data_IF_895743094047
#
_entry.id   IF_895743094047
#
_cell.length_a   1.000
_cell.length_b   1.000
_cell.length_c   1.000
_cell.angle_alpha   90.00
_cell.angle_beta   90.00
_cell.angle_gamma   90.00
#
_symmetry.space_group_name_H-M   'P 1'
#
loop_
_entity.id
_entity.type
_entity.pdbx_description
1 polymer ?
#
# COMPACT_ATOMS: atom_id res chain seq x y z
N UNK A 1 -35.18 -1.29 -16.14
CA UNK A 1 -33.66 -1.13 -17.23
C UNK A 1 -33.71 0.55 -17.51
N UNK A 2 -34.07 0.87 -17.34
CA UNK A 2 -33.58 2.71 -17.56
C UNK A 2 -32.35 3.27 -16.72
N UNK A 3 -32.59 3.06 -14.93
CA UNK A 3 -31.91 3.21 -14.17
C UNK A 3 -30.12 2.65 -14.66
N UNK A 4 -29.96 1.82 -14.27
CA UNK A 4 -28.48 1.02 -15.18
C UNK A 4 -27.97 1.66 -15.70
N UNK A 5 -28.80 2.27 -17.26
CA UNK A 5 -27.74 2.33 -18.21
C UNK A 5 -27.48 4.48 -17.75
N UNK A 6 -28.60 5.08 -17.12
CA UNK A 6 -27.92 6.09 -16.36
C UNK A 6 -27.23 6.05 -15.27
N UNK A 7 -26.99 5.29 -15.13
CA UNK A 7 -26.08 4.89 -13.41
C UNK A 7 -24.46 4.74 -14.68
N UNK A 8 -24.58 3.87 -15.05
CA UNK A 8 -24.00 3.55 -16.28
C UNK A 8 -23.05 5.21 -17.43
N UNK A 9 -23.70 5.53 -17.34
CA UNK A 9 -23.69 7.20 -18.33
C UNK A 9 -22.74 8.13 -17.09
N UNK A 10 -23.74 7.90 -16.56
CA UNK A 10 -22.54 9.06 -15.25
C UNK A 10 -21.49 8.46 -14.65
N UNK A 11 -21.76 7.00 -14.39
CA UNK A 11 -19.61 6.80 -13.86
C UNK A 11 -19.12 6.76 -15.19
N UNK A 12 -19.04 6.88 -16.26
CA UNK A 12 -18.34 7.02 -17.26
C UNK A 12 -18.12 8.40 -17.63
N UNK A 13 -19.04 9.36 -17.51
CA UNK A 13 -19.08 11.12 -17.49
C UNK A 13 -18.22 11.19 -16.31
N UNK A 14 -18.34 10.41 -14.78
CA UNK A 14 -17.45 10.85 -14.68
C UNK A 14 -15.87 10.38 -14.06
N UNK A 15 -15.53 9.33 -15.36
CA UNK A 15 -14.12 8.99 -15.70
C UNK A 15 -14.45 7.69 -14.51
N UNK A 16 -15.45 7.06 -13.75
CA UNK A 16 -15.15 5.90 -12.58
C UNK A 16 -14.69 4.48 -14.10
N UNK A 17 -13.97 3.73 -13.64
CA UNK A 17 -13.87 2.51 -14.35
C UNK A 17 -14.54 1.69 -13.61
N UNK A 18 -15.39 0.89 -13.69
CA UNK A 18 -16.34 -0.35 -13.06
C UNK A 18 -14.34 -1.38 -13.08
N UNK A 19 -14.81 -2.44 -12.12
CA UNK A 19 -13.76 -3.77 -11.96
C UNK A 19 -13.22 -3.99 -13.34
N UNK A 20 -13.84 -4.60 -14.22
CA UNK A 20 -13.94 -5.23 -15.57
C UNK A 20 -12.90 -4.56 -16.11
N UNK A 21 -13.86 -2.99 -16.52
CA UNK A 21 -12.68 -1.97 -17.48
C UNK A 21 -11.29 -1.60 -16.69
N UNK A 22 -11.62 -1.56 -15.53
CA UNK A 22 -9.62 -1.06 -14.92
C UNK A 22 -8.88 -2.23 -15.28
N UNK A 23 -9.04 -3.41 -15.23
CA UNK A 23 -8.70 -4.99 -15.13
C UNK A 23 -8.09 -5.23 -16.52
N UNK A 24 -9.29 -4.76 -17.95
CA UNK A 24 -9.16 -4.91 -19.29
C UNK A 24 -8.28 -3.45 -19.21
N UNK A 25 -8.15 -3.02 -19.28
CA UNK A 25 -7.61 -1.46 -20.12
C UNK A 25 -6.42 -0.97 -19.20
N UNK A 26 -6.08 -1.25 -18.18
CA UNK A 26 -4.84 -1.17 -16.87
C UNK A 26 -4.03 -2.44 -16.48
N UNK A 27 -4.78 -3.23 -15.95
CA UNK A 27 -4.00 -4.00 -15.11
C UNK A 27 -3.65 -5.17 -16.27
N UNK A 28 -4.34 -5.99 -16.91
CA UNK A 28 -4.38 -6.78 -18.58
C UNK A 28 -2.79 -5.92 -19.02
N UNK A 29 -3.60 -4.54 -19.50
CA UNK A 29 -3.10 -4.38 -20.83
C UNK A 29 -0.79 -3.89 -20.20
N UNK A 30 -1.33 -3.62 -18.86
CA UNK A 30 0.43 -2.84 -18.87
C UNK A 30 1.12 -4.09 -17.73
N UNK A 31 0.57 -4.96 -17.14
CA UNK A 31 1.21 -5.71 -16.36
C UNK A 31 1.54 -7.24 -17.26
N UNK A 32 2.78 -7.51 -17.57
CA UNK A 32 3.00 -9.04 -18.05
C UNK A 32 2.76 -9.71 -16.51
N UNK A 33 2.03 -11.01 -16.55
CA UNK A 33 1.40 -11.59 -15.96
C UNK A 33 2.88 -12.70 -15.33
N UNK A 34 3.59 -12.93 -15.95
CA UNK A 34 5.23 -13.23 -15.79
C UNK A 34 5.48 -12.79 -14.33
N UNK A 35 5.35 -11.16 -14.72
CA UNK A 35 6.20 -10.15 -13.80
C UNK A 35 4.94 -10.36 -12.36
N UNK A 36 4.24 -10.04 -12.28
CA UNK A 36 2.81 -10.08 -11.65
C UNK A 36 3.59 -11.16 -10.40
N UNK A 37 4.02 -12.47 -10.59
CA UNK A 37 4.26 -13.05 -9.54
C UNK A 37 5.24 -12.93 -8.44
N UNK A 38 6.30 -11.51 -9.03
CA UNK A 38 7.16 -10.54 -8.39
C UNK A 38 6.78 -10.07 -7.11
N UNK A 39 5.86 -9.30 -7.75
CA UNK A 39 5.42 -8.44 -6.80
C UNK A 39 4.42 -8.69 -5.61
N UNK A 40 3.52 -10.26 -6.36
CA UNK A 40 3.23 -10.59 -5.02
C UNK A 40 4.08 -11.41 -4.10
N UNK A 41 5.27 -11.16 -4.23
CA UNK A 41 6.57 -11.62 -2.80
C UNK A 41 7.10 -10.46 -2.22
N UNK A 42 6.78 -10.73 -1.04
CA UNK A 42 7.20 -9.45 -0.38
C UNK A 42 8.54 -9.47 -0.25
N UNK A 43 9.56 -10.31 0.23
CA UNK A 43 11.12 -11.15 -0.33
C UNK A 43 11.24 -10.31 -1.20
N UNK A 44 10.87 -11.08 -2.37
CA UNK A 44 11.50 -9.95 -3.60
C UNK A 44 11.33 -9.02 -3.94
N UNK A 45 10.46 -7.96 -3.83
CA UNK A 45 9.94 -6.91 -4.09
C UNK A 45 11.43 -6.21 -2.78
N UNK A 46 11.22 -6.54 -2.04
CA UNK A 46 12.25 -5.64 -0.82
C UNK A 46 13.71 -5.95 -1.13
N UNK A 47 13.94 -6.99 -1.51
CA UNK A 47 15.50 -7.42 -1.86
C UNK A 47 15.82 -6.00 -3.25
N UNK A 48 14.84 -6.09 -3.97
CA UNK A 48 14.90 -5.44 -5.33
C UNK A 48 14.77 -3.74 -4.84
N UNK A 49 13.99 -3.71 -3.98
CA UNK A 49 13.83 -2.03 -3.79
C UNK A 49 15.08 -1.98 -2.64
N UNK A 50 16.01 -2.55 -2.07
CA UNK A 50 17.38 -2.46 -1.58
C UNK A 50 17.76 -2.43 -2.38
N UNK A 51 18.29 -3.13 -3.37
CA UNK A 51 19.26 -3.00 -4.06
C UNK A 51 19.38 -1.95 -5.41
N UNK A 52 18.09 -1.46 -5.43
CA UNK A 52 18.05 -0.12 -5.89
C UNK A 52 18.23 1.18 -4.85
N UNK A 53 18.07 0.74 -3.41
CA UNK A 53 18.64 2.29 -2.37
C UNK A 53 17.49 2.78 -2.50
N UNK A 54 16.18 2.28 -2.31
CA UNK A 54 14.76 2.28 -1.98
C UNK A 54 14.65 1.85 -0.22
N UNK A 55 14.43 2.84 0.02
CA UNK A 55 14.03 2.56 1.95
C UNK A 55 12.87 1.77 1.98
N UNK A 56 13.13 0.35 2.71
CA UNK A 56 12.43 -0.42 3.09
C UNK A 56 12.73 -0.99 4.38
N UNK A 57 11.85 -1.58 5.47
CA UNK A 57 12.13 -2.15 6.57
C UNK A 57 13.25 -2.91 6.46
N UNK A 58 14.07 -2.77 7.20
CA UNK A 58 15.06 -4.43 7.37
C UNK A 58 14.46 -5.35 7.69
N UNK A 59 15.04 -6.21 6.95
CA UNK A 59 15.33 -7.67 7.00
C UNK A 59 16.03 -8.28 8.19
N UNK A 60 15.45 -8.81 9.10
CA UNK A 60 16.12 -9.72 9.82
C UNK A 60 16.49 -10.96 9.62
N UNK A 61 15.42 -11.61 8.72
CA UNK A 61 15.55 -12.98 8.23
C UNK A 61 14.52 -13.62 7.84
N UNK A 62 14.92 -14.56 6.78
CA UNK A 62 13.76 -15.04 6.16
C UNK A 62 13.92 -17.07 6.69
N UNK A 63 12.73 -16.83 7.02
CA UNK A 63 13.24 -18.98 7.05
C UNK A 63 11.90 -19.60 6.43
N UNK A 64 12.57 -20.23 5.24
CA UNK A 64 11.95 -20.76 3.75
C UNK A 64 11.29 -22.37 4.27
N UNK A 65 11.99 -22.92 5.36
CA UNK A 65 11.57 -24.16 5.53
C UNK A 65 11.83 -24.59 6.79
N UNK A 66 11.21 -25.67 7.61
CA UNK A 66 10.52 -26.01 8.70
C UNK A 66 11.93 -26.17 9.86
N UNK A 67 12.67 -26.99 8.74
CA UNK A 67 14.18 -26.79 9.54
C UNK A 67 15.00 -25.30 10.09
N UNK A 68 14.35 -24.54 9.74
CA UNK A 68 15.17 -23.40 10.01
C UNK A 68 14.00 -23.34 10.77
N UNK A 69 13.11 -22.67 11.36
CA UNK A 69 12.56 -22.49 12.35
C UNK A 69 13.82 -22.46 13.12
N UNK A 70 14.18 -23.20 13.79
CA UNK A 70 15.41 -23.32 14.96
C UNK A 70 16.72 -21.82 14.96
N UNK A 71 16.60 -21.28 13.49
CA UNK A 71 17.50 -19.95 13.51
C UNK A 71 16.67 -18.51 14.17
N UNK A 72 14.94 -19.05 14.46
CA UNK A 72 14.55 -17.92 14.61
C UNK A 72 14.95 -17.06 16.13
N UNK A 73 15.34 -17.83 17.12
CA UNK A 73 15.87 -17.32 17.97
C UNK A 73 17.37 -16.72 17.76
N UNK A 74 18.14 -16.61 16.99
CA UNK A 74 19.20 -16.17 16.39
C UNK A 74 18.82 -14.60 15.19
N UNK A 75 17.78 -14.99 14.49
CA UNK A 75 16.98 -13.71 14.22
C UNK A 75 16.67 -12.92 14.75
N UNK A 76 15.72 -13.07 15.77
CA UNK A 76 15.10 -12.56 16.58
C UNK A 76 16.40 -11.31 17.76
N UNK A 77 17.50 -11.76 17.68
CA UNK A 77 18.53 -11.88 18.92
C UNK A 77 18.79 -10.19 18.87
N UNK A 78 19.14 -9.60 19.94
CA UNK A 78 19.27 -8.45 19.98
C UNK A 78 17.96 -7.40 19.28
N UNK A 79 17.26 -8.22 19.46
CA UNK A 79 15.18 -7.04 19.03
C UNK A 79 14.62 -7.32 19.39
N UNK A 80 13.98 -5.79 20.41
CA UNK A 80 13.05 -6.12 21.60
C UNK A 80 11.37 -6.19 20.55
N UNK A 81 11.61 -5.83 19.41
CA UNK A 81 10.12 -5.79 18.60
C UNK A 81 10.59 -6.18 16.98
N UNK A 82 9.53 -6.25 16.58
CA UNK A 82 10.03 -6.80 14.99
C UNK A 82 8.27 -7.65 14.49
N UNK A 83 8.36 -7.71 13.56
CA UNK A 83 7.00 -7.94 12.35
C UNK A 83 7.28 -8.97 11.88
N UNK A 84 6.80 -10.61 12.17
CA UNK A 84 6.58 -11.63 11.11
C UNK A 84 5.67 -11.52 10.33
N UNK A 85 5.80 -11.97 8.71
CA UNK A 85 4.84 -12.02 7.91
C UNK A 85 5.00 -12.98 6.96
N UNK A 86 4.17 -13.71 6.25
CA UNK A 86 3.90 -14.62 4.92
C UNK A 86 4.12 -13.49 3.89
N UNK A 87 5.64 -14.47 2.81
CA UNK A 87 6.33 -13.28 1.80
C UNK A 87 4.75 -13.23 0.88
N UNK A 88 4.11 -14.53 0.64
CA UNK A 88 2.83 -14.27 -0.18
C UNK A 88 1.85 -14.44 0.65
N UNK A 89 1.72 -13.78 1.25
CA UNK A 89 -0.43 -13.22 2.71
C UNK A 89 -0.91 -12.49 2.05
N UNK A 90 -1.95 -12.68 2.26
CA UNK A 90 -3.11 -11.95 1.55
C UNK A 90 -3.87 -11.49 2.54
N UNK A 91 -4.43 -9.87 2.34
CA UNK A 91 -5.03 -9.05 3.34
C UNK A 91 -5.01 -9.24 4.91
N UNK A 92 -3.53 -9.25 5.11
CA UNK A 92 -2.97 -8.96 6.46
C UNK A 92 -3.12 -10.12 6.90
N UNK A 93 -3.46 -11.56 6.83
CA UNK A 93 -3.41 -12.77 7.19
C UNK A 93 -1.72 -12.98 7.64
N UNK A 94 -2.05 -13.54 8.67
CA UNK A 94 -0.33 -14.07 9.08
C UNK A 94 0.54 -13.16 9.58
N UNK A 95 0.13 -12.24 9.63
CA UNK A 95 1.13 -11.09 10.43
C UNK A 95 1.22 -10.75 11.63
N UNK A 96 2.33 -11.06 12.21
CA UNK A 96 2.40 -10.80 14.05
C UNK A 96 3.65 -9.53 14.08
N UNK A 97 2.70 -8.63 14.73
CA UNK A 97 3.66 -7.91 15.41
C UNK A 97 4.24 -7.93 16.69
N UNK A 98 5.50 -8.05 17.09
CA UNK A 98 5.49 -7.81 18.59
C UNK A 98 6.57 -6.58 19.01
N UNK A 99 5.92 -6.06 19.91
CA UNK A 99 5.92 -4.55 20.48
C UNK A 99 7.12 -4.98 21.57
N UNK A 100 6.89 -5.35 21.98
CA UNK A 100 8.17 -5.85 23.52
C UNK A 100 8.64 -7.55 23.34
N UNK A 101 9.66 -7.34 24.19
CA UNK A 101 9.96 -8.64 24.23
C UNK A 101 10.90 -8.90 25.72
N UNK A 102 10.65 -9.35 26.49
CA UNK A 102 10.63 -9.81 27.89
C UNK A 102 11.15 -11.33 28.37
N UNK A 103 12.64 -11.36 28.24
CA UNK A 103 13.30 -13.15 28.56
C UNK A 103 12.39 -13.48 27.41
N UNK A 104 11.55 -14.82 27.60
CA UNK A 104 11.19 -15.67 26.59
C UNK A 104 9.66 -15.47 26.33
N UNK A 105 9.46 -14.21 26.59
CA UNK A 105 8.09 -13.87 26.63
C UNK A 105 8.20 -12.72 25.35
N UNK A 106 6.97 -12.45 25.02
CA UNK A 106 6.38 -11.74 23.59
C UNK A 106 5.12 -11.13 24.09
N UNK A 107 5.26 -9.70 23.41
CA UNK A 107 3.77 -9.11 23.79
C UNK A 107 3.88 -8.28 21.99
N UNK A 108 2.66 -8.66 21.84
CA UNK A 108 1.75 -8.67 20.16
C UNK A 108 1.39 -7.24 20.55
N UNK A 109 1.09 -6.73 19.21
CA UNK A 109 0.48 -5.28 19.06
C UNK A 109 -0.94 -5.40 19.53
N UNK A 110 -1.72 -6.54 19.98
CA UNK A 110 -3.03 -6.71 20.33
C UNK A 110 -3.32 -7.13 22.40
N UNK A 111 -1.44 -6.64 22.57
CA UNK A 111 -1.50 -6.78 23.92
C UNK A 111 -1.52 -8.33 24.40
N UNK A 112 -1.53 -9.34 23.52
CA UNK A 112 -2.03 -10.99 23.82
C UNK A 112 -0.43 -11.15 23.78
N UNK A 113 0.19 -11.85 25.17
CA UNK A 113 1.80 -12.50 25.68
C UNK A 113 1.75 -13.47 25.08
N UNK A 114 2.94 -13.97 24.14
CA UNK A 114 3.04 -15.33 23.60
C UNK A 114 4.54 -15.73 23.74
N UNK A 115 4.88 -17.39 23.67
CA UNK A 115 6.17 -17.30 24.19
C UNK A 115 7.14 -17.47 22.51
N UNK A 116 7.96 -18.02 22.91
CA UNK A 116 9.11 -18.44 21.37
C UNK A 116 8.65 -19.74 21.07
N UNK A 117 7.74 -20.48 21.76
CA UNK A 117 7.48 -21.65 20.79
C UNK A 117 5.74 -21.08 20.02
N UNK A 118 5.52 -20.91 20.90
CA UNK A 118 3.96 -20.08 19.76
C UNK A 118 4.33 -19.24 18.49
N UNK A 119 5.84 -18.51 18.71
CA UNK A 119 5.81 -18.17 17.57
C UNK A 119 6.64 -18.88 16.39
N UNK A 120 7.14 -20.08 17.05
CA UNK A 120 7.98 -21.10 16.41
C UNK A 120 6.43 -21.77 15.29
N UNK A 121 5.84 -22.63 16.18
CA UNK A 121 4.51 -23.03 15.56
C UNK A 121 3.50 -21.67 14.76
N UNK A 122 3.41 -20.28 14.93
CA UNK A 122 3.01 -19.53 13.90
C UNK A 122 4.01 -19.52 12.67
N UNK A 123 5.20 -19.77 13.12
CA UNK A 123 6.00 -19.65 11.51
C UNK A 123 5.53 -20.73 10.84
N UNK A 124 5.32 -22.02 11.31
CA UNK A 124 5.53 -23.29 10.88
C UNK A 124 3.65 -23.21 9.75
N UNK A 125 2.92 -22.59 11.19
CA UNK A 125 1.80 -22.30 10.09
C UNK A 125 1.52 -21.31 8.49
N UNK A 126 2.84 -20.44 8.71
CA UNK A 126 3.02 -19.67 7.35
C UNK A 126 3.45 -20.21 6.57
N UNK A 127 4.53 -21.35 6.84
CA UNK A 127 5.32 -22.56 6.06
C UNK A 127 4.33 -23.12 5.00
N UNK A 128 3.59 -24.42 6.04
CA UNK A 128 2.42 -24.55 5.33
C UNK A 128 1.54 -23.60 4.33
N UNK A 129 1.18 -22.51 4.31
CA UNK A 129 0.70 -22.16 3.55
C UNK A 129 -1.13 -21.12 3.71
N UNK A 130 -1.07 -21.33 5.49
CA UNK A 130 -2.20 -21.23 6.48
C UNK A 130 -2.79 -20.21 6.19
N UNK A 131 -1.93 -18.70 5.71
CA UNK A 131 -2.13 -17.23 5.29
C UNK A 131 -1.87 -16.55 3.74
N UNK A 132 -1.77 -17.54 2.60
CA UNK A 132 -1.28 -17.89 1.52
C UNK A 132 -2.41 -18.73 0.53
N UNK A 133 -2.29 -18.91 -0.66
CA UNK A 133 -3.87 -19.23 -1.28
C UNK A 133 -3.28 -20.68 -1.31
N UNK A 134 -3.39 -21.63 -0.07
CA UNK A 134 -2.74 -22.72 -0.01
C UNK A 134 -1.19 -23.44 -0.34
N UNK A 135 -0.39 -22.54 -1.17
CA UNK A 135 0.84 -22.91 -1.51
C UNK A 135 1.98 -22.46 -0.15
N UNK A 136 2.87 -23.43 -0.30
CA UNK A 136 4.26 -23.15 0.23
C UNK A 136 4.65 -21.50 0.44
N UNK A 137 4.78 -21.44 1.70
CA UNK A 137 5.05 -20.11 2.08
C UNK A 137 6.75 -19.66 2.45
N UNK A 138 7.17 -18.54 2.91
CA UNK A 138 8.02 -18.17 3.28
C UNK A 138 7.90 -17.37 4.52
N UNK A 139 8.72 -17.12 5.76
CA UNK A 139 8.07 -16.32 6.66
C UNK A 139 9.48 -15.06 6.72
N UNK A 140 8.83 -13.80 6.51
CA UNK A 140 9.91 -12.82 6.52
C UNK A 140 9.91 -12.12 7.97
N UNK A 141 11.59 -11.98 8.64
CA UNK A 141 11.33 -10.96 9.66
C UNK A 141 12.18 -9.49 9.81
N UNK A 142 11.21 -8.99 10.02
CA UNK A 142 11.85 -7.50 10.05
C UNK A 142 11.54 -6.46 10.90
N UNK A 143 12.24 -5.32 10.26
CA UNK A 143 11.78 -4.37 11.52
C UNK A 143 10.18 -3.91 11.60
N UNK A 144 9.91 -3.50 13.07
CA UNK A 144 8.59 -2.91 12.81
C UNK A 144 9.18 -1.69 12.50
N UNK A 145 8.07 -1.27 11.69
CA UNK A 145 8.01 0.37 11.53
C UNK A 145 7.53 1.22 12.81
N UNK A 146 7.85 2.33 12.93
CA UNK A 146 7.20 3.20 13.84
C UNK A 146 6.57 4.17 13.40
N UNK A 147 5.46 3.74 13.60
CA UNK A 147 4.72 5.43 13.12
C UNK A 147 4.93 6.64 13.55
N UNK A 148 5.25 8.27 12.32
CA UNK A 148 5.61 9.48 12.61
C UNK A 148 4.46 9.81 14.14
N UNK A 149 4.82 10.83 14.82
CA UNK A 149 3.77 11.65 15.89
C UNK A 149 2.62 11.83 15.02
N UNK A 150 2.82 12.63 13.72
CA UNK A 150 2.18 13.33 12.90
C UNK A 150 0.92 12.69 13.07
N UNK A 151 0.37 11.26 13.04
CA UNK A 151 -0.70 10.14 12.64
C UNK A 151 -1.27 10.23 14.25
N UNK A 152 -0.94 10.20 15.61
CA UNK A 152 -1.46 10.26 16.80
C UNK A 152 -2.49 10.48 16.99
N UNK A 153 -2.99 11.91 16.15
CA UNK A 153 -4.12 12.57 16.52
C UNK A 153 -5.59 11.56 15.61
N UNK A 154 -4.32 10.72 14.99
CA UNK A 154 -6.01 10.04 14.21
C UNK A 154 -5.95 8.08 13.59
N UNK A 155 -4.69 7.42 14.04
CA UNK A 155 -4.40 6.51 13.94
C UNK A 155 -4.88 5.45 14.91
N UNK A 156 -5.70 5.87 16.41
CA UNK A 156 -5.90 4.80 17.05
C UNK A 156 -5.17 3.92 17.71
N UNK A 157 -5.30 2.96 17.37
CA UNK A 157 -4.58 1.79 17.73
C UNK A 157 -3.28 0.63 17.10
N UNK A 158 -3.85 1.52 15.69
CA UNK A 158 -3.48 1.08 14.27
C UNK A 158 -1.90 1.57 13.91
N UNK A 159 -1.44 1.33 12.62
CA UNK A 159 -0.09 1.62 11.78
C UNK A 159 -1.20 2.33 10.57
N UNK A 160 -1.14 3.36 10.40
CA UNK A 160 -1.52 4.09 9.01
C UNK A 160 -0.52 4.16 8.02
N UNK A 161 -0.92 3.65 6.69
CA UNK A 161 -0.36 3.28 5.82
C UNK A 161 -0.64 4.37 4.21
N UNK A 162 0.03 5.09 3.49
CA UNK A 162 0.04 5.64 2.29
C UNK A 162 0.24 4.57 1.46
N UNK A 163 -1.13 4.41 0.14
CA UNK A 163 -1.20 3.74 -0.63
C UNK A 163 -1.17 4.87 -1.80
N UNK A 164 -0.12 4.59 -3.01
CA UNK A 164 -0.08 5.39 -4.12
C UNK A 164 -0.58 4.33 -5.29
N UNK A 165 -1.46 4.70 -6.03
CA UNK A 165 -1.39 4.14 -7.44
C UNK A 165 -0.86 4.45 -8.42
N UNK A 166 0.08 3.85 -8.80
CA UNK A 166 1.06 4.33 -10.02
C UNK A 166 0.78 3.43 -11.75
N UNK A 167 0.65 4.28 -12.38
CA UNK A 167 0.20 3.99 -14.10
C UNK A 167 1.53 4.69 -14.82
N UNK A 168 2.57 3.26 -15.42
CA UNK A 168 3.57 3.37 -15.71
C UNK A 168 4.38 4.53 -15.04
N UNK A 169 4.84 4.29 -14.22
CA UNK A 169 5.54 5.31 -13.15
C UNK A 169 5.03 6.33 -13.11
N UNK A 170 3.84 6.75 -12.97
CA UNK A 170 3.06 7.97 -12.97
C UNK A 170 2.22 8.09 -12.01
N UNK A 171 2.54 8.25 -10.37
CA UNK A 171 1.63 8.46 -9.44
C UNK A 171 0.15 8.88 -9.91
N UNK A 172 -0.93 8.26 -9.80
CA UNK A 172 -2.12 8.94 -10.54
C UNK A 172 -3.20 9.34 -9.29
N UNK A 173 -2.94 8.24 -8.42
CA UNK A 173 -4.25 8.08 -7.00
C UNK A 173 -3.34 7.96 -5.81
N UNK A 174 -4.05 8.58 -4.61
CA UNK A 174 -3.47 8.42 -3.42
C UNK A 174 -4.40 8.18 -1.83
N UNK A 175 -4.02 7.68 -0.98
CA UNK A 175 -4.82 7.37 -0.37
C UNK A 175 -4.00 7.12 0.90
N UNK A 176 -4.73 7.72 1.84
CA UNK A 176 -4.60 7.71 3.46
C UNK A 176 -5.32 6.31 4.02
N UNK A 177 -4.95 4.82 4.84
CA UNK A 177 -5.77 3.70 5.38
C UNK A 177 -5.65 4.14 6.45
N UNK A 178 -6.76 4.49 6.92
CA UNK A 178 -6.57 4.41 8.93
C UNK A 178 -7.21 3.10 9.74
N UNK A 179 -6.53 2.28 10.39
CA UNK A 179 -6.76 1.16 10.63
C UNK A 179 -7.73 1.57 11.71
N UNK A 180 -8.97 0.54 12.08
CA UNK A 180 -10.00 0.70 12.81
C UNK A 180 -9.95 -0.31 13.53
N UNK A 181 -10.48 -0.41 14.96
CA UNK A 181 -10.56 -1.50 15.81
C UNK A 181 -11.15 -2.51 15.31
N UNK A 182 -12.46 -2.31 14.51
CA UNK A 182 -12.60 -3.45 13.62
C UNK A 182 -12.04 -4.41 12.25
N UNK A 183 -10.87 -3.37 12.38
CA UNK A 183 -9.52 -4.05 11.62
C UNK A 183 -8.51 -4.57 12.57
N UNK A 184 -8.56 -4.52 14.11
CA UNK A 184 -7.52 -5.13 14.85
C UNK A 184 -6.82 -4.50 14.66
N UNK A 185 -5.96 -2.97 14.34
CA UNK A 185 -5.16 -2.17 14.20
C UNK A 185 -4.19 -2.37 13.08
N UNK A 186 -4.73 -3.44 11.66
CA UNK A 186 -3.96 -3.46 10.55
C UNK A 186 -5.32 -2.93 9.32
N UNK A 187 -4.05 -1.80 8.58
CA UNK A 187 -4.80 -1.28 7.30
C UNK A 187 -4.88 -2.51 6.38
N UNK A 188 -3.98 -3.56 6.41
CA UNK A 188 -4.25 -4.44 5.24
C UNK A 188 -5.58 -5.30 5.24
N UNK A 189 -6.06 -5.15 6.74
CA UNK A 189 -7.79 -5.91 6.64
C UNK A 189 -8.50 -4.22 5.39
N UNK A 190 -8.46 -4.30 4.71
CA UNK A 190 -9.08 -3.18 3.50
C UNK A 190 -10.70 -3.22 4.06
N UNK A 191 -11.35 -4.09 4.06
CA UNK A 191 -12.57 -3.93 4.18
C UNK A 191 -13.63 -2.93 5.27
N UNK A 192 -12.78 -2.90 6.53
CA UNK A 192 -12.96 -2.29 7.92
C UNK A 192 -11.78 -1.21 8.19
N UNK A 193 -10.96 -0.44 7.05
CA UNK A 193 -10.77 0.28 7.56
C UNK A 193 -11.23 1.64 6.48
N UNK A 194 -10.48 3.17 7.41
CA UNK A 194 -11.32 4.20 6.82
C UNK A 194 -10.15 4.65 5.82
N UNK A 195 -10.54 4.88 4.24
CA UNK A 195 -10.03 5.47 3.45
C UNK A 195 -9.78 7.25 2.99
N UNK A 196 -9.28 7.49 3.33
CA UNK A 196 -9.04 8.79 2.80
C UNK A 196 -8.11 9.66 1.65
N UNK A 197 -8.75 10.26 0.95
CA UNK A 197 -8.00 10.74 -0.43
C UNK A 197 -7.27 11.25 -0.28
N UNK A 198 -6.11 11.21 -1.10
CA UNK A 198 -5.03 12.29 -1.12
C UNK A 198 -4.92 12.65 -2.28
N UNK A 199 -4.82 14.37 -2.38
CA UNK A 199 -4.43 15.03 -3.58
C UNK A 199 -3.13 15.06 -3.66
N UNK A 200 -3.11 14.59 -5.23
CA UNK A 200 -1.60 14.22 -6.12
C UNK A 200 -0.66 15.37 -5.83
N UNK A 201 -1.14 16.61 -6.13
CA UNK A 201 -0.69 18.05 -6.42
C UNK A 201 0.20 18.33 -4.68
N UNK A 202 -0.36 18.46 -3.39
CA UNK A 202 -0.09 18.96 -3.12
C UNK A 202 -0.39 18.32 -1.70
N UNK A 203 -0.34 16.79 -1.60
CA UNK A 203 0.13 16.05 -0.49
C UNK A 203 -1.52 16.42 1.02
N UNK A 204 -1.97 17.11 0.74
CA UNK A 204 -3.69 17.35 1.63
C UNK A 204 -4.73 16.23 1.29
N UNK A 205 -4.79 15.93 2.47
CA UNK A 205 -5.69 14.82 2.53
C UNK A 205 -6.95 15.60 1.89
N UNK A 206 -7.83 14.32 1.53
CA UNK A 206 -9.46 15.03 0.97
C UNK A 206 -10.18 14.06 2.58
N UNK A 207 -11.55 14.61 2.09
CA UNK A 207 -12.44 13.78 3.06
C UNK A 207 -12.65 12.66 2.89
N UNK A 208 -12.62 11.92 4.36
CA UNK A 208 -12.48 10.30 4.83
C UNK A 208 -14.13 9.61 4.51
N UNK A 209 -14.04 8.55 3.87
CA UNK A 209 -14.95 7.29 3.88
C UNK A 209 -14.63 6.04 3.95
N UNK A 210 -15.66 5.55 4.41
CA UNK A 210 -15.82 4.20 4.34
C UNK A 210 -15.56 3.35 3.28
N UNK A 211 -14.14 2.11 3.55
CA UNK A 211 -13.96 1.62 2.02
C UNK A 211 -15.22 1.03 2.10
N UNK A 212 -16.12 0.39 2.73
CA UNK A 212 -16.92 -0.72 2.30
C UNK A 212 -18.51 -0.20 2.54
N UNK A 213 -18.30 0.49 3.68
CA UNK A 213 -19.75 1.30 4.13
C UNK A 213 -20.01 2.38 3.54
N UNK A 214 -20.01 2.64 1.80
CA UNK A 214 -20.16 3.93 1.51
C UNK A 214 -21.35 5.01 2.14
N UNK A 215 -21.33 5.91 2.32
CA UNK A 215 -22.32 6.69 3.59
C UNK A 215 -22.67 6.65 4.26
N UNK A 216 -21.99 5.42 5.16
CA UNK A 216 -22.44 5.60 6.81
C UNK A 216 -21.46 6.58 7.27
N UNK A 217 -22.33 7.34 7.87
CA UNK A 217 -21.35 8.65 8.80
C UNK A 217 -19.97 8.10 9.56
N UNK A 218 -19.17 8.99 9.54
CA UNK A 218 -17.91 8.75 10.13
C UNK A 218 -17.66 9.72 11.51
N UNK A 219 -18.10 9.40 12.81
CA UNK A 219 -17.73 9.26 13.89
C UNK A 219 -16.04 9.56 14.04
N UNK A 220 -16.30 10.65 14.19
CA UNK A 220 -14.85 11.69 14.26
C UNK A 220 -13.67 11.66 12.63
N UNK A 221 -14.03 11.52 11.76
CA UNK A 221 -13.01 12.33 10.68
C UNK A 221 -12.67 13.65 10.38
N UNK A 222 -13.43 14.51 10.87
CA UNK A 222 -13.23 16.07 11.09
C UNK A 222 -11.95 16.54 11.04
N UNK A 223 -11.05 15.96 12.34
CA UNK A 223 -9.66 16.00 12.57
C UNK A 223 -8.68 15.93 11.12
N UNK A 224 -9.32 15.25 9.86
CA UNK A 224 -7.99 14.22 8.78
C UNK A 224 -8.21 15.36 7.37
N UNK A 225 -9.10 15.91 7.15
CA UNK A 225 -9.31 16.62 5.96
C UNK A 225 -8.99 17.98 6.17
N UNK A 226 -8.06 18.09 5.04
CA UNK A 226 -6.92 19.33 4.78
C UNK A 226 -5.87 19.07 5.40
N UNK A 227 -5.23 18.15 6.63
CA UNK A 227 -3.99 17.51 6.70
C UNK A 227 -3.34 17.45 5.70
N UNK A 228 -2.15 17.79 6.10
CA UNK A 228 -0.85 17.75 4.71
C UNK A 228 0.42 16.74 5.21
N UNK A 229 0.25 15.77 4.77
CA UNK A 229 0.93 14.70 5.17
C UNK A 229 2.59 15.54 4.50
N UNK A 230 3.39 14.84 5.60
CA UNK A 230 4.80 14.94 5.62
C UNK A 230 5.82 14.80 4.33
N UNK A 231 6.83 14.79 4.02
CA UNK A 231 7.52 14.30 3.02
C UNK A 231 7.26 13.68 1.59
N UNK A 232 5.62 14.77 1.15
CA UNK A 232 5.02 13.61 0.12
C UNK A 232 5.49 13.71 -1.22
N UNK A 233 6.41 14.29 -1.52
CA UNK A 233 7.26 14.44 -2.59
C UNK A 233 8.15 13.15 -2.08
N UNK A 234 8.95 12.78 -1.23
CA UNK A 234 9.36 11.70 -1.03
C UNK A 234 8.65 10.25 -1.55
N UNK A 235 7.22 10.25 -1.18
CA UNK A 235 6.53 9.08 -1.16
C UNK A 235 6.26 9.09 -2.41
N UNK A 236 5.92 10.20 -3.49
CA UNK A 236 5.73 10.34 -4.55
C UNK A 236 6.98 9.92 -5.54
N UNK A 237 7.92 10.17 -5.35
CA UNK A 237 9.45 9.64 -6.14
C UNK A 237 9.17 8.10 -5.43
N UNK A 238 9.29 7.74 -4.20
CA UNK A 238 9.27 6.67 -4.32
C UNK A 238 8.54 5.52 -4.89
N UNK A 239 7.34 5.80 -5.09
CA UNK A 239 6.05 5.29 -5.67
C UNK A 239 6.13 5.40 -7.03
N UNK A 240 6.85 6.17 -7.79
CA UNK A 240 7.43 6.57 -9.10
C UNK A 240 8.28 5.07 -10.01
N UNK A 241 9.48 5.43 -8.49
CA UNK A 241 10.94 4.34 -8.77
C UNK A 241 10.42 2.96 -8.51
N UNK A 242 9.34 2.56 -8.40
CA UNK A 242 8.57 1.34 -8.06
C UNK A 242 8.34 0.66 -9.11
N UNK A 243 7.78 1.58 -9.85
CA UNK A 243 7.55 1.16 -11.38
C UNK A 243 8.62 0.40 -12.29
N UNK A 244 10.11 1.34 -12.34
CA UNK A 244 11.48 0.35 -12.50
C UNK A 244 11.96 -1.16 -11.60
N UNK A 245 11.68 -0.69 -10.61
CA UNK A 245 11.81 -2.16 -9.63
C UNK A 245 11.12 -3.45 -10.30
N UNK A 246 9.80 -3.44 -10.38
CA UNK A 246 8.49 -4.27 -10.71
C UNK A 246 8.32 -4.35 -12.46
N UNK A 247 8.48 -3.54 -12.98
CA UNK A 247 8.57 -3.76 -14.61
C UNK A 247 7.02 -3.80 -14.77
N UNK A 248 6.27 -3.36 -14.04
CA UNK A 248 4.56 -3.32 -13.81
C UNK A 248 4.38 -1.74 -14.39
N UNK A 249 3.25 -2.11 -14.95
CA UNK A 249 2.42 -0.30 -15.65
C UNK A 249 1.38 -0.11 -15.28
N UNK A 250 0.89 -1.14 -14.16
CA UNK A 250 -0.46 -0.65 -13.20
C UNK A 250 -0.20 -1.07 -11.59
N UNK A 251 0.24 -0.54 -10.82
CA UNK A 251 0.68 -0.91 -9.34
C UNK A 251 0.26 -0.21 -8.52
N UNK A 252 0.03 -0.51 -7.40
CA UNK A 252 -0.62 -0.32 -5.83
C UNK A 252 0.97 -0.34 -5.14
N UNK A 253 1.47 0.71 -4.32
CA UNK A 253 2.30 1.08 -3.39
C UNK A 253 2.52 1.17 -2.35
N UNK A 254 2.30 0.67 -1.30
CA UNK A 254 1.95 0.55 -0.12
C UNK A 254 3.02 0.97 1.10
N UNK A 255 3.17 2.11 1.67
CA UNK A 255 3.89 2.64 2.35
C UNK A 255 4.04 3.42 3.35
N UNK A 256 4.47 3.51 4.43
CA UNK A 256 4.19 3.82 6.13
C UNK A 256 5.51 4.85 5.87
N UNK A 257 5.21 5.75 6.77
CA UNK A 257 5.96 7.11 7.49
C UNK A 257 6.64 6.85 8.69
N UNK A 258 7.62 6.11 8.58
CA UNK A 258 8.65 6.32 9.87
C UNK A 258 9.00 7.16 10.29
N UNK A 259 8.98 7.36 11.95
CA UNK A 259 9.70 8.34 12.84
C UNK A 259 11.19 8.70 12.88
N UNK A 260 11.58 7.65 12.43
CA UNK A 260 12.96 8.38 11.76
C UNK A 260 13.18 7.85 10.86
N UNK A 261 13.15 7.09 10.28
CA UNK A 261 13.77 6.70 8.69
C UNK A 261 12.73 7.05 7.37
N UNK A 262 12.03 8.05 7.59
CA UNK A 262 10.83 8.57 6.90
C UNK A 262 10.15 7.52 5.93
N UNK A 263 9.77 8.20 4.92
CA UNK A 263 9.17 6.73 4.01
C UNK A 263 9.77 5.53 3.79
N UNK A 264 9.23 4.72 3.85
CA UNK A 264 9.59 3.21 3.49
C UNK A 264 8.12 2.26 2.28
N UNK A 265 8.62 1.67 1.88
CA UNK A 265 7.90 0.86 1.34
C UNK A 265 7.63 -0.28 1.86
N UNK A 266 6.45 -0.89 1.86
CA UNK A 266 6.10 -1.74 2.47
C UNK A 266 5.99 -2.88 1.81
N UNK A 267 4.71 -2.93 0.39
CA UNK A 267 4.57 -3.75 -0.21
C UNK A 267 4.05 -3.20 -1.80
N UNK A 268 4.32 -3.30 -2.69
CA UNK A 268 3.76 -4.01 -4.02
C UNK A 268 2.36 -4.72 -4.46
N UNK A 269 1.66 -4.14 -4.74
CA UNK A 269 0.70 -4.68 -5.38
C UNK A 269 0.69 -4.60 -6.94
N UNK A 270 0.63 -5.55 -7.73
CA UNK A 270 0.04 -6.05 -9.31
C UNK A 270 -1.29 -5.53 -9.69
N UNK A 271 -2.13 -5.81 -8.61
CA UNK A 271 -3.87 -5.78 -8.57
C UNK A 271 -4.29 -4.96 -7.95
N UNK A 272 -4.32 -3.66 -8.16
CA UNK A 272 -5.05 -2.06 -8.10
C UNK A 272 -6.21 -2.47 -7.52
N UNK A 273 -6.59 -1.81 -6.34
CA UNK A 273 -8.80 -1.79 -6.25
C UNK A 273 -9.32 -0.93 -6.48
N UNK A 274 -10.51 -0.91 -6.25
CA UNK A 274 -11.34 0.46 -6.38
C UNK A 274 -11.15 1.63 -5.55
N UNK A 275 -10.30 1.36 -4.27
CA UNK A 275 -10.51 2.12 -3.16
C UNK A 275 -10.21 3.15 -3.29
N UNK A 276 -8.92 3.55 -4.14
CA UNK A 276 -8.32 4.60 -4.56
C UNK A 276 -9.13 5.81 -5.01
N UNK A 277 -10.23 5.11 -6.31
CA UNK A 277 -11.24 5.74 -6.97
C UNK A 277 -12.32 6.25 -5.48
N UNK A 278 -12.77 5.05 -4.87
CA UNK A 278 -13.60 5.38 -3.47
C UNK A 278 -13.29 6.72 -2.46
N UNK A 279 -12.14 6.49 -2.03
CA UNK A 279 -11.27 7.50 -1.11
C UNK A 279 -11.32 9.25 -1.67
N UNK A 280 -10.96 9.09 -3.51
CA UNK A 280 -10.44 9.97 -3.68
C UNK A 280 -12.15 10.89 -4.11
N UNK A 281 -12.82 10.32 -4.18
CA UNK A 281 -14.28 10.49 -4.70
C UNK A 281 -14.46 10.77 -6.65
N UNK A 282 -12.97 10.50 -7.17
CA UNK A 282 -12.80 10.76 -8.33
C UNK A 282 -12.58 9.37 -9.29
N UNK A 283 -13.13 9.24 -10.33
CA UNK A 283 -12.59 8.70 -11.54
C UNK A 283 -11.08 8.55 -11.96
N UNK A 284 -10.83 7.12 -12.37
CA UNK A 284 -9.31 6.77 -12.49
C UNK A 284 -9.31 7.15 -14.08
N UNK A 285 -9.98 7.24 -14.67
CA UNK A 285 -9.90 7.24 -16.67
C UNK A 285 -9.50 8.90 -17.29
N UNK A 286 -9.86 9.70 -16.76
CA UNK A 286 -9.32 10.70 -16.68
C UNK A 286 -7.69 11.27 -16.60
N UNK A 287 -7.39 10.64 -15.46
CA UNK A 287 -5.78 11.05 -14.98
C UNK A 287 -5.17 9.96 -15.80
N UNK A 288 -5.17 8.66 -16.03
CA UNK A 288 -5.15 7.54 -16.78
C UNK A 288 -4.68 8.45 -18.76
N UNK A 289 -5.93 8.63 -19.17
CA UNK A 289 -5.84 9.17 -20.35
C UNK A 289 -4.79 10.42 -20.14
N UNK A 290 -4.60 11.53 -19.48
CA UNK A 290 -3.63 12.51 -19.20
C UNK A 290 -2.04 11.75 -19.48
N UNK A 291 -1.90 10.59 -18.49
CA UNK A 291 -0.36 9.88 -18.39
C UNK A 291 -0.44 9.58 -20.14
N UNK A 292 -1.15 8.34 -20.63
CA UNK A 292 -1.00 8.21 -21.81
C UNK A 292 -0.77 9.06 -22.96
N UNK A 293 -1.75 9.97 -22.77
CA UNK A 293 -1.15 11.38 -23.87
C UNK A 293 0.19 11.38 -23.49
N UNK A 294 0.41 11.88 -22.63
CA UNK A 294 2.05 11.85 -21.92
C UNK A 294 2.96 11.37 -22.68
N UNK A 295 2.91 10.01 -22.31
CA UNK A 295 3.71 8.78 -22.91
C UNK A 295 3.71 8.89 -24.36
N UNK A 296 2.31 9.14 -25.24
CA UNK A 296 2.31 9.00 -26.40
C UNK A 296 3.21 10.24 -27.43
N UNK A 297 2.84 11.52 -26.30
CA UNK A 297 3.89 12.81 -26.45
C UNK A 297 5.28 12.89 -26.82
N UNK A 298 5.70 11.63 -25.36
CA UNK A 298 7.17 11.65 -25.36
C UNK A 298 7.78 10.52 -26.59
N UNK A 299 7.35 9.67 -26.78
CA UNK A 299 7.31 8.44 -27.31
C UNK A 299 7.53 8.99 -28.69
N UNK A 300 6.65 10.44 -29.91
CA UNK A 300 6.80 10.55 -31.06
C UNK A 300 8.35 11.25 -30.84
N UNK A 301 9.00 11.64 -29.70
CA UNK A 301 9.86 12.57 -29.59
C UNK A 301 11.28 11.43 -29.17
N UNK A 302 11.25 10.45 -29.16
CA UNK A 302 12.26 9.16 -28.76
C UNK A 302 12.53 9.43 -27.40
N UNK A 303 11.95 10.25 -26.22
CA UNK A 303 11.97 10.20 -25.32
C UNK A 303 11.33 9.70 -24.40
N UNK A 304 11.93 9.64 -22.73
CA UNK A 304 11.13 9.06 -21.65
C UNK A 304 11.06 9.95 -20.35
N UNK A 305 9.80 10.17 -19.81
CA UNK A 305 10.11 10.85 -18.44
C UNK A 305 11.12 10.30 -17.56
N UNK A 306 12.25 10.56 -16.74
CA UNK A 306 12.36 10.00 -15.73
C UNK A 306 11.50 10.20 -14.28
N UNK A 307 12.02 9.38 -13.07
CA UNK A 307 10.79 9.19 -12.03
C UNK A 307 10.61 10.91 -12.06
N UNK A 308 11.28 11.51 -11.40
CA UNK A 308 11.19 12.75 -11.10
C UNK A 308 10.37 13.85 -11.75
N UNK A 309 10.31 13.22 -13.30
CA UNK A 309 9.80 14.56 -14.25
C UNK A 309 8.12 13.42 -14.45
N UNK A 310 8.00 12.41 -14.14
CA UNK A 310 6.80 11.68 -13.74
C UNK A 310 6.09 12.38 -12.73
N UNK A 311 6.79 12.61 -11.13
CA UNK A 311 6.27 13.38 -10.20
C UNK A 311 5.70 14.58 -10.37
N UNK A 312 6.73 15.31 -10.84
CA UNK A 312 6.61 16.69 -11.48
C UNK A 312 4.69 16.76 -12.32
N UNK A 313 5.01 15.76 -13.69
CA UNK A 313 3.69 16.06 -13.95
C UNK A 313 2.55 15.29 -13.21
N UNK A 314 2.62 14.64 -12.48
CA UNK A 314 1.18 14.23 -12.09
C UNK A 314 1.15 15.24 -10.77
N UNK A 315 1.75 15.97 -10.27
CA UNK A 315 1.67 16.98 -9.26
C UNK A 315 0.96 18.15 -10.35
N UNK A 316 1.75 18.62 -11.18
CA UNK A 316 0.83 19.35 -12.06
C UNK A 316 -0.30 19.16 -12.98
N UNK A 317 -0.34 18.36 -13.06
CA UNK A 317 -1.72 17.84 -13.99
C UNK A 317 -2.92 16.81 -13.14
N UNK A 318 -2.33 16.24 -12.99
CA UNK A 318 -3.58 14.96 -11.87
C UNK A 318 -4.11 15.76 -10.50
N UNK A 319 -3.73 16.71 -9.62
CA UNK A 319 -4.51 17.22 -9.02
C UNK A 319 -5.71 17.38 -8.73
N UNK A 320 -6.54 17.53 -7.37
CA UNK A 320 -8.06 17.55 -7.40
C UNK A 320 -7.93 19.12 -7.21
N UNK A 321 -7.18 19.95 -6.17
CA UNK A 321 -7.30 21.04 -5.49
C UNK A 321 -6.98 22.13 -6.46
N UNK A 322 -6.26 21.77 -7.38
CA UNK A 322 -5.47 22.40 -8.73
C UNK A 322 -6.71 22.99 -9.14
N UNK A 323 -7.84 22.65 -9.40
CA UNK A 323 -9.19 22.65 -9.87
C UNK A 323 -10.45 22.71 -9.47
N UNK A 324 -10.11 23.33 -8.37
CA UNK A 324 -11.42 23.74 -7.19
C UNK A 324 -11.96 25.09 -7.43
N UNK A 325 -12.18 25.82 -9.07
CA UNK A 325 -12.88 26.88 -9.22
C UNK A 325 -14.11 26.45 -10.44
N UNK A 326 -15.44 26.00 -9.37
CA UNK A 326 -16.58 25.57 -9.64
C UNK A 326 -16.62 24.58 -10.63
N UNK A 327 -17.53 23.43 -9.68
CA UNK A 327 -17.94 22.50 -9.89
C UNK A 327 -19.41 22.26 -9.00
#
# INVERSE_FOLDING_TARGET
MTGLWKIRKALNAWGIPGINRRDLDYELTYNKRRLSKLADDKILTKERATQAGLEAPQTYGVIAIEREIRKLGQIVDGHSDFVIKPARGTGGKGIMVITERFEDRYRTLSGQIVTHADIEDHVSDILSGAYSRGDKDRALVEYRVIPDDVFQGFSGDGVPDIRVTVLMGYPVMAMLRIPTRQSAGWTSRQPDAIGVGIDIASGMTLRGTWLKDIGKPLDKTDVIEGFRLPAWNDFMKLAARCHELCGLGYIEVDMMLDQNLGPLVIEINARPDLSAQIANECGLAYRAEGVEARIRELARGGAADTPEQRVLFAQKFLGQISGSVER
#
